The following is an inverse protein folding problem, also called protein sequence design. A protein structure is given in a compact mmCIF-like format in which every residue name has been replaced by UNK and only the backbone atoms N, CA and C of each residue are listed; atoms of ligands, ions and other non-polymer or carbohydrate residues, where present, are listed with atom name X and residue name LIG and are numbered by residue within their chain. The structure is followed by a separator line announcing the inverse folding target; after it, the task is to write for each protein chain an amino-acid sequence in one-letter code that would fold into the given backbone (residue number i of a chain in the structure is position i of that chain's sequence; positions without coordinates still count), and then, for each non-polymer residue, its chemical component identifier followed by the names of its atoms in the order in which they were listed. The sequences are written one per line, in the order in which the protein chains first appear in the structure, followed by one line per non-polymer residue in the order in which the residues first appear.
data_IF_013653661597
#
_entry.id   IF_013653661597
#
_cell.length_a   1.000
_cell.length_b   1.000
_cell.length_c   1.000
_cell.angle_alpha   90.00
_cell.angle_beta   90.00
_cell.angle_gamma   90.00
#
_symmetry.space_group_name_H-M   'P 1'
#
loop_
_entity.id
_entity.type
_entity.pdbx_description
1 polymer ?
#
# COMPACT_ATOMS: atom_id res chain seq x y z
N UNK A 1 5.55 -10.60 -21.28
CA UNK A 1 4.45 -9.92 -20.33
C UNK A 1 3.48 -9.17 -20.44
N UNK A 2 2.58 -9.84 -19.49
CA UNK A 2 1.12 -9.40 -19.14
C UNK A 2 0.76 -8.01 -18.67
N UNK A 3 0.17 -7.36 -19.61
CA UNK A 3 -0.21 -5.43 -19.36
C UNK A 3 -0.80 -5.94 -17.85
N UNK A 4 -0.10 -5.18 -17.29
CA UNK A 4 -0.81 -4.33 -15.76
C UNK A 4 -2.43 -4.07 -15.97
N UNK A 5 -3.10 -4.62 -15.76
CA UNK A 5 -4.61 -3.95 -15.98
C UNK A 5 -4.81 -3.22 -14.97
N UNK A 6 -4.59 -3.31 -13.16
CA UNK A 6 -5.16 -2.21 -12.17
C UNK A 6 -4.16 -2.85 -10.98
N UNK A 7 -3.65 -1.98 -10.13
CA UNK A 7 -3.10 -2.21 -8.80
C UNK A 7 -3.84 -1.69 -7.74
N UNK A 8 -4.04 -1.98 -6.74
CA UNK A 8 -4.50 -1.50 -5.39
C UNK A 8 -3.27 -1.66 -4.44
N UNK A 9 -3.26 -0.37 -4.22
CA UNK A 9 -2.26 0.30 -2.77
C UNK A 9 -2.76 0.28 -1.82
N UNK A 10 -2.22 -0.61 -0.86
CA UNK A 10 -3.17 -0.88 0.26
C UNK A 10 -2.14 -1.20 1.80
N UNK A 11 -2.38 -0.78 3.00
CA UNK A 11 -1.54 -1.00 4.24
C UNK A 11 -2.29 -2.38 4.48
N UNK A 12 -1.29 -3.72 4.94
CA UNK A 12 -2.13 -4.69 5.41
C UNK A 12 -1.09 -5.08 6.62
N UNK A 13 -1.75 -5.56 7.54
CA UNK A 13 -0.78 -5.98 8.73
C UNK A 13 0.06 -7.45 7.71
N UNK A 14 1.23 -7.17 7.88
CA UNK A 14 2.02 -8.79 7.20
C UNK A 14 1.51 -8.95 5.96
N UNK A 15 1.23 -8.00 4.94
CA UNK A 15 1.43 -8.76 3.69
C UNK A 15 2.22 -7.14 2.71
N UNK A 16 2.17 -7.37 1.59
CA UNK A 16 2.91 -6.36 0.63
C UNK A 16 2.37 -5.09 0.68
N UNK A 17 2.71 -3.53 -0.06
CA UNK A 17 1.42 -2.97 -0.20
C UNK A 17 0.58 -3.05 -1.96
N UNK A 18 1.06 -3.84 -2.52
CA UNK A 18 0.59 -4.13 -3.55
C UNK A 18 -0.40 -5.36 -4.02
N UNK A 19 -1.77 -5.09 -4.42
CA UNK A 19 -2.82 -5.80 -5.21
C UNK A 19 -3.25 -5.85 -6.09
N UNK A 20 -2.51 -7.04 -6.80
CA UNK A 20 -2.34 -6.89 -8.49
C UNK A 20 -4.03 -7.76 -9.19
N UNK A 21 -4.40 -6.86 -9.96
CA UNK A 21 -5.70 -7.32 -10.97
C UNK A 21 -5.16 -7.95 -11.96
N UNK A 22 -4.77 -9.02 -12.39
CA UNK A 22 -4.66 -9.25 -14.00
C UNK A 22 -5.58 -9.60 -15.30
N UNK A 23 -6.66 -10.11 -14.43
CA UNK A 23 -7.86 -10.28 -15.04
C UNK A 23 -8.99 -10.41 -14.49
N UNK A 24 -10.50 -10.98 -14.57
CA UNK A 24 -11.42 -10.65 -14.15
C UNK A 24 -11.62 -11.36 -12.83
N UNK A 25 -10.39 -11.72 -12.23
CA UNK A 25 -10.20 -12.06 -11.04
C UNK A 25 -10.93 -11.34 -9.97
N UNK A 26 -11.54 -12.20 -9.58
CA UNK A 26 -12.08 -11.43 -7.84
C UNK A 26 -11.24 -11.20 -6.71
N UNK A 27 -10.40 -11.45 -6.57
CA UNK A 27 -8.84 -11.49 -5.40
C UNK A 27 -7.62 -11.16 -6.25
N UNK A 28 -7.22 -10.07 -5.76
CA UNK A 28 -6.34 -9.35 -6.18
C UNK A 28 -5.33 -10.43 -5.61
N UNK A 29 -4.12 -10.36 -6.75
CA UNK A 29 -3.28 -10.97 -5.64
C UNK A 29 -2.10 -10.08 -5.16
N UNK A 30 -1.30 -10.36 -3.91
CA UNK A 30 -0.31 -9.83 -2.82
C UNK A 30 0.70 -9.94 -3.47
N UNK A 31 1.69 -9.14 -4.18
CA UNK A 31 2.60 -8.77 -4.54
C UNK A 31 3.68 -7.59 -3.96
N UNK A 32 5.03 -8.41 -4.32
CA UNK A 32 5.82 -7.72 -3.68
C UNK A 32 6.46 -6.35 -4.56
N UNK A 33 7.08 -5.48 -4.40
CA UNK A 33 7.82 -4.68 -5.21
C UNK A 33 8.79 -5.56 -6.27
N UNK A 34 9.55 -6.57 -5.68
CA UNK A 34 10.36 -6.93 -7.06
C UNK A 34 9.80 -7.54 -7.73
N UNK A 35 8.40 -8.54 -7.44
CA UNK A 35 7.82 -8.89 -8.96
C UNK A 35 6.70 -8.29 -9.24
N UNK A 36 6.59 -7.04 -8.62
CA UNK A 36 6.12 -5.95 -9.71
C UNK A 36 6.63 -5.65 -10.84
N UNK A 37 7.90 -5.36 -10.53
CA UNK A 37 8.79 -5.16 -11.43
C UNK A 37 9.54 -6.24 -12.59
N UNK A 38 9.44 -7.13 -11.74
CA UNK A 38 9.99 -8.32 -12.60
C UNK A 38 8.81 -8.71 -13.90
N UNK A 39 7.94 -9.03 -13.07
CA UNK A 39 6.64 -9.77 -13.88
C UNK A 39 5.68 -8.61 -15.02
N UNK A 40 5.70 -7.36 -14.46
CA UNK A 40 4.80 -6.16 -14.82
C UNK A 40 5.64 -5.14 -15.51
N UNK A 41 6.64 -5.06 -15.04
CA UNK A 41 7.48 -4.04 -15.92
C UNK A 41 7.41 -2.50 -14.86
N UNK A 42 6.90 -2.68 -14.06
CA UNK A 42 6.78 -1.31 -12.61
C UNK A 42 7.97 -0.20 -12.57
N UNK A 43 8.14 0.87 -12.47
CA UNK A 43 9.21 1.54 -12.67
C UNK A 43 9.49 1.32 -11.31
N UNK A 44 10.73 0.76 -11.00
CA UNK A 44 11.58 0.44 -9.62
C UNK A 44 11.08 1.12 -8.50
N UNK A 45 12.20 2.18 -9.10
CA UNK A 45 12.24 3.44 -7.80
C UNK A 45 10.83 4.02 -6.83
N UNK A 46 9.45 3.83 -7.61
CA UNK A 46 8.61 3.78 -7.49
C UNK A 46 8.01 2.98 -7.08
N UNK A 47 8.31 1.31 -7.06
CA UNK A 47 7.68 0.20 -6.43
C UNK A 47 8.42 0.25 -5.26
N UNK A 48 9.90 0.65 -4.57
CA UNK A 48 10.90 0.50 -3.94
C UNK A 48 10.02 1.85 -2.38
N UNK A 49 9.29 3.28 -3.47
CA UNK A 49 9.20 4.35 -2.26
C UNK A 49 7.84 3.76 -1.89
N UNK A 50 7.17 3.23 -2.72
CA UNK A 50 5.97 2.55 -1.82
C UNK A 50 5.84 1.33 -0.98
N UNK A 51 6.96 0.42 -0.88
CA UNK A 51 7.29 -0.47 -0.31
C UNK A 51 7.69 0.43 1.46
N UNK A 52 8.90 1.22 0.95
CA UNK A 52 9.40 1.98 1.71
C UNK A 52 8.46 2.42 3.10
N UNK A 53 7.06 3.02 1.99
CA UNK A 53 6.14 3.41 2.67
C UNK A 53 5.36 2.41 3.86
N UNK A 54 5.23 1.26 3.32
CA UNK A 54 4.01 0.30 3.84
C UNK A 54 5.54 -0.06 5.41
N UNK A 55 6.98 -0.51 4.28
CA UNK A 55 7.68 -0.36 5.95
C UNK A 55 7.23 0.07 7.19
N UNK A 56 7.14 1.68 7.07
CA UNK A 56 6.86 2.99 8.04
C UNK A 56 5.29 2.07 8.71
N UNK A 57 4.13 1.96 8.39
CA UNK A 57 3.09 1.31 8.59
C UNK A 57 3.82 -0.66 9.22
N UNK A 58 4.36 -1.09 8.79
CA UNK A 58 4.86 -2.38 9.35
C UNK A 58 5.80 -2.04 10.66
N UNK A 59 6.08 -1.09 11.16
CA UNK A 59 7.25 -0.80 11.83
C UNK A 59 6.48 -0.30 13.36
N UNK A 60 4.99 0.13 12.97
CA UNK A 60 4.20 0.52 13.77
C UNK A 60 3.58 -0.90 14.33
N UNK A 61 3.57 -1.82 13.51
CA UNK A 61 2.90 -3.24 14.34
C UNK A 61 3.54 -4.29 15.32
N UNK A 62 3.02 -3.63 16.36
CA UNK A 62 3.33 -4.75 17.49
C UNK A 62 2.39 -6.05 18.04
N UNK A 63 2.41 -7.17 17.29
CA UNK A 63 1.73 -7.89 17.70
C UNK A 63 1.09 -8.18 18.69
N UNK A 64 2.16 -8.14 19.92
CA UNK A 64 2.18 -8.57 21.63
C UNK A 64 1.77 -7.53 21.97
N UNK A 65 1.63 -5.92 21.34
CA UNK A 65 0.48 -5.32 22.12
C UNK A 65 -0.36 -4.15 21.21
N UNK A 66 -1.58 -4.51 20.76
CA UNK A 66 -2.38 -4.26 19.90
C UNK A 66 -2.86 -2.59 20.48
N UNK A 67 -2.61 -2.49 21.78
CA UNK A 67 -3.33 -1.02 21.91
C UNK A 67 -2.71 -0.11 21.63
N UNK A 68 -1.27 -0.46 21.80
CA UNK A 68 0.18 0.46 21.40
C UNK A 68 0.23 1.02 19.52
N UNK A 69 -0.88 0.05 19.23
CA UNK A 69 -0.78 0.07 17.49
C UNK A 69 -1.07 1.57 17.02
N UNK A 70 -0.05 2.08 16.83
CA UNK A 70 -0.65 2.92 15.29
C UNK A 70 0.63 4.38 15.69
N UNK A 71 0.33 5.27 14.86
CA UNK A 71 1.52 5.92 14.44
C UNK A 71 1.47 7.15 15.82
N UNK A 72 2.58 7.78 16.33
CA UNK A 72 2.73 8.22 17.78
C UNK A 72 1.63 9.68 17.72
N UNK A 73 0.80 10.08 16.42
CA UNK A 73 0.27 11.05 16.57
C UNK A 73 -0.68 11.04 15.76
N UNK A 74 -1.58 12.03 14.96
CA UNK A 74 -2.42 12.39 13.91
C UNK A 74 -1.88 12.97 13.15
N UNK A 75 -0.97 14.06 13.35
CA UNK A 75 -0.15 14.98 12.07
C UNK A 75 1.12 13.63 11.41
N UNK A 76 1.71 12.72 11.90
CA UNK A 76 2.33 11.75 11.19
C UNK A 76 1.23 10.69 10.92
N UNK A 77 0.31 10.21 11.14
CA UNK A 77 -0.89 9.56 10.79
C UNK A 77 -1.75 10.08 8.74
N UNK A 78 -1.51 11.41 9.30
CA UNK A 78 -1.96 12.42 7.91
C UNK A 78 -0.52 12.65 6.72
N UNK A 79 0.46 13.12 7.54
CA UNK A 79 1.62 12.70 6.75
C UNK A 79 1.75 11.10 5.67
N UNK A 80 1.76 10.40 7.00
CA UNK A 80 1.94 9.02 6.03
C UNK A 80 0.83 8.34 4.69
N UNK A 81 -0.51 9.35 5.50
CA UNK A 81 -1.74 8.88 4.49
C UNK A 81 -1.56 9.27 3.25
N UNK A 82 -1.05 10.66 3.11
CA UNK A 82 -0.93 11.85 1.93
C UNK A 82 0.23 11.39 1.08
N UNK A 83 1.39 10.99 1.40
CA UNK A 83 2.72 10.15 0.67
C UNK A 83 2.01 9.04 -0.04
N UNK A 84 1.50 8.14 0.97
CA UNK A 84 0.24 6.85 0.31
C UNK A 84 -0.18 6.92 -0.64
N UNK A 85 -1.09 8.01 -0.59
CA UNK A 85 -1.94 8.72 -1.64
C UNK A 85 -1.25 9.40 -3.21
N UNK A 86 -0.32 10.25 -2.94
CA UNK A 86 0.46 10.71 -3.75
C UNK A 86 1.73 9.82 -4.59
N UNK A 87 1.70 8.53 -3.89
CA UNK A 87 2.62 7.48 -4.57
C UNK A 87 1.78 7.06 -5.18
N UNK A 88 0.58 6.21 -4.84
CA UNK A 88 -0.66 5.36 -5.70
C UNK A 88 -1.25 6.24 -6.92
N UNK A 89 -1.16 7.75 -6.85
CA UNK A 89 -1.15 8.94 -7.83
C UNK A 89 -0.11 8.45 -9.16
N UNK A 90 1.29 8.61 -8.36
CA UNK A 90 2.22 8.86 -9.34
C UNK A 90 2.50 7.37 -10.30
N UNK A 91 1.45 6.28 -9.65
CA UNK A 91 1.78 4.94 -10.83
C UNK A 91 0.98 5.15 -12.21
N UNK A 92 1.67 4.48 -13.61
CA UNK A 92 1.41 4.56 -15.10
C UNK A 92 0.03 3.63 -15.17
N UNK A 93 -0.56 3.31 -14.25
CA UNK A 93 -2.03 2.60 -14.16
C UNK A 93 -2.84 2.57 -13.55
N UNK A 94 -4.06 1.90 -13.73
CA UNK A 94 -5.02 2.16 -12.59
C UNK A 94 -4.49 2.13 -11.42
N UNK A 95 -4.92 2.65 -10.63
CA UNK A 95 -4.52 2.40 -9.47
C UNK A 95 -5.81 2.85 -8.07
N UNK A 96 -5.50 2.13 -7.56
CA UNK A 96 -6.96 2.30 -5.73
C UNK A 96 -5.78 2.59 -5.08
N UNK A 97 -5.98 3.50 -3.63
CA UNK A 97 -5.63 3.74 -2.71
C UNK A 97 -6.53 3.32 -1.59
N UNK A 98 -6.19 2.01 -0.68
CA UNK A 98 -6.82 1.84 0.58
C UNK A 98 -5.93 2.11 1.83
N UNK A 99 -6.14 1.99 2.16
CA UNK A 99 -5.72 1.95 4.15
C UNK A 99 -6.80 0.60 5.11
N UNK A 100 -5.49 0.19 5.41
CA UNK A 100 -5.92 -0.95 6.87
C UNK A 100 -7.59 0.28 7.66
N UNK A 101 -7.53 1.12 7.30
CA UNK A 101 -8.50 1.95 8.25
C UNK A 101 -9.63 3.26 7.93
N UNK A 102 -10.14 2.17 6.17
CA UNK A 102 -10.85 2.20 5.97
C UNK A 102 -12.08 3.89 6.18
N UNK A 103 -12.26 4.59 5.62
CA UNK A 103 -13.03 5.57 6.15
C UNK A 103 -13.37 6.10 6.82
N UNK A 104 -12.70 6.24 8.37
CA UNK A 104 -12.53 6.66 9.54
C UNK A 104 -12.26 7.85 9.43
N UNK A 105 -13.29 9.05 9.28
CA UNK A 105 -13.47 10.42 9.70
C UNK A 105 -12.92 10.44 11.31
N UNK A 106 -11.66 10.92 11.01
CA UNK A 106 -11.66 11.78 12.34
C UNK A 106 -12.52 12.40 13.08
N UNK A 107 -13.09 12.26 14.45
CA UNK A 107 -13.78 12.77 15.32
C UNK A 107 -15.39 11.59 15.94
N UNK A 108 -15.21 11.58 16.68
CA UNK A 108 -16.06 11.95 17.80
C UNK A 108 -15.45 11.57 18.63
#
# INVERSE_FOLDING_TARGET
MGRLPSIRVTSEWGAFPFWVRVSREVIPDNCSAERLVSEYGALGDMAAATDAWDDEFQAVYNRSDPESLGFPGEATTAAWHERGERLAAALPVRSEFHTARGDRVFGV
#
